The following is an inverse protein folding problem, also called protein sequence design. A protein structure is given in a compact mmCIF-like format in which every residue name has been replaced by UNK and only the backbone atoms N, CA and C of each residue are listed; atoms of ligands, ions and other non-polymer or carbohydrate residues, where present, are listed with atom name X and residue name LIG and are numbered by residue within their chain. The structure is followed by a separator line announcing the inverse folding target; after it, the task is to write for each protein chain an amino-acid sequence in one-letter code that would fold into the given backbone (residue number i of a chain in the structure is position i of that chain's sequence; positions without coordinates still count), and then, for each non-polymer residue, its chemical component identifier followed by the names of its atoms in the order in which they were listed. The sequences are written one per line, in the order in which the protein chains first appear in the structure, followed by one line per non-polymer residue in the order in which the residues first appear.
data_IF_859907559310
#
_entry.id   IF_859907559310
#
_cell.length_a   1.000
_cell.length_b   1.000
_cell.length_c   1.000
_cell.angle_alpha   90.00
_cell.angle_beta   90.00
_cell.angle_gamma   90.00
#
_symmetry.space_group_name_H-M   'P 1'
#
loop_
_entity.id
_entity.type
_entity.pdbx_description
1 polymer ?
#
# COMPACT_ATOMS: atom_id res chain seq x y z
N UNK A 1 3.85 -16.07 -13.13
CA UNK A 1 4.90 -15.11 -13.33
C UNK A 1 6.47 -15.15 -12.78
N UNK A 2 6.00 -15.82 -11.50
CA UNK A 2 7.31 -16.53 -10.89
C UNK A 2 7.80 -17.92 -11.43
N UNK A 3 6.95 -18.52 -12.18
CA UNK A 3 7.16 -19.88 -13.01
C UNK A 3 7.48 -19.60 -13.85
N UNK A 4 6.87 -18.88 -14.97
CA UNK A 4 6.99 -18.44 -16.17
C UNK A 4 8.44 -18.06 -16.70
N UNK A 5 9.38 -17.53 -15.57
CA UNK A 5 10.58 -17.15 -16.14
C UNK A 5 11.56 -17.89 -14.86
N UNK A 6 11.28 -19.35 -14.16
CA UNK A 6 11.87 -20.27 -14.27
C UNK A 6 12.90 -20.79 -14.46
N UNK A 7 13.14 -20.79 -15.97
CA UNK A 7 14.08 -21.16 -16.28
C UNK A 7 15.31 -19.86 -16.69
N UNK A 8 15.08 -18.99 -16.50
CA UNK A 8 15.70 -17.47 -16.72
C UNK A 8 16.39 -17.41 -15.23
N UNK A 9 15.85 -18.18 -14.40
CA UNK A 9 16.28 -17.21 -12.97
C UNK A 9 18.14 -18.45 -12.60
N UNK A 10 18.73 -17.49 -11.85
CA UNK A 10 20.06 -18.19 -11.12
C UNK A 10 19.64 -18.11 -9.42
N UNK A 11 19.91 -18.76 -8.49
CA UNK A 11 20.14 -19.24 -7.54
C UNK A 11 20.35 -17.65 -6.51
N UNK A 12 21.03 -16.69 -7.06
CA UNK A 12 21.23 -15.38 -6.63
C UNK A 12 19.93 -14.63 -7.33
N UNK A 13 19.03 -15.03 -8.11
CA UNK A 13 17.92 -13.98 -8.67
C UNK A 13 16.84 -13.71 -7.90
N UNK A 14 17.29 -11.94 -7.51
CA UNK A 14 16.24 -11.31 -6.04
C UNK A 14 15.23 -11.57 -7.09
N UNK A 15 13.88 -11.88 -6.88
CA UNK A 15 12.51 -11.20 -7.42
C UNK A 15 11.91 -9.80 -6.75
N UNK A 16 11.96 -8.62 -7.30
CA UNK A 16 11.06 -7.57 -6.79
C UNK A 16 10.12 -7.52 -7.06
N UNK A 17 9.29 -7.04 -6.11
CA UNK A 17 7.65 -6.57 -6.42
C UNK A 17 7.51 -5.15 -6.37
N UNK A 18 6.63 -4.26 -7.49
CA UNK A 18 6.63 -2.71 -7.38
C UNK A 18 5.69 -2.22 -6.24
N UNK A 19 5.56 -0.99 -5.20
CA UNK A 19 5.31 -0.36 -4.23
C UNK A 19 3.69 -1.18 -4.34
N UNK A 20 3.32 -1.96 -3.58
CA UNK A 20 2.05 -1.85 -3.74
C UNK A 20 1.34 -2.82 -3.96
N UNK A 21 2.04 -3.80 -5.05
CA UNK A 21 1.80 -4.91 -5.67
C UNK A 21 2.34 -6.74 -5.00
N UNK A 22 2.11 -6.45 -4.02
CA UNK A 22 2.10 -8.13 -3.02
C UNK A 22 0.95 -8.43 -2.36
N UNK A 23 1.10 -9.82 -2.26
CA UNK A 23 0.06 -10.58 -1.45
C UNK A 23 0.79 -11.54 -0.62
N UNK A 24 0.40 -11.65 0.78
CA UNK A 24 1.17 -12.35 1.77
C UNK A 24 1.52 -13.95 0.94
N UNK A 25 0.01 -14.42 0.75
CA UNK A 25 0.14 -15.98 0.06
C UNK A 25 1.30 -15.78 -1.05
N UNK A 26 1.78 -15.14 -1.71
CA UNK A 26 3.22 -14.73 -2.88
C UNK A 26 4.30 -15.36 -2.21
N UNK A 27 4.25 -13.75 -1.03
CA UNK A 27 5.47 -14.08 -0.72
C UNK A 27 5.90 -15.15 -0.02
N UNK A 28 4.79 -15.81 1.07
CA UNK A 28 4.77 -17.37 1.17
C UNK A 28 5.03 -18.41 0.32
N UNK A 29 4.68 -18.28 -0.85
CA UNK A 29 5.42 -19.42 -2.05
C UNK A 29 6.67 -18.96 -2.02
N UNK A 30 7.20 -17.99 -2.05
CA UNK A 30 8.57 -17.32 -2.41
C UNK A 30 9.60 -17.70 -1.93
N UNK A 31 8.94 -17.66 -0.36
CA UNK A 31 9.70 -17.79 1.03
C UNK A 31 10.03 -19.80 1.23
N UNK A 32 8.97 -20.88 0.88
CA UNK A 32 8.67 -22.34 0.44
C UNK A 32 9.51 -22.76 -0.62
N UNK A 33 9.76 -22.09 -1.79
CA UNK A 33 10.52 -22.29 -2.57
C UNK A 33 11.83 -21.41 -2.49
N UNK A 34 12.57 -21.20 -1.17
CA UNK A 34 13.75 -20.33 -1.12
C UNK A 34 14.10 -19.85 -2.20
N UNK A 35 13.37 -18.91 -2.50
CA UNK A 35 13.46 -17.83 -3.88
C UNK A 35 13.86 -16.40 -3.12
N UNK A 36 14.77 -15.81 -3.24
CA UNK A 36 15.48 -14.80 -3.04
C UNK A 36 14.33 -13.34 -3.55
N UNK A 37 13.45 -12.97 -2.17
CA UNK A 37 12.65 -11.31 -2.80
C UNK A 37 12.76 -10.50 -2.05
N UNK A 38 12.04 -9.07 -2.47
CA UNK A 38 11.76 -7.69 -1.92
C UNK A 38 10.65 -7.36 -2.37
N UNK A 39 10.40 -6.74 -1.45
CA UNK A 39 8.88 -5.52 -1.34
C UNK A 39 9.66 -4.29 -1.25
N UNK A 40 9.39 -3.38 -2.49
CA UNK A 40 9.70 -2.12 -2.28
C UNK A 40 9.13 -1.22 -1.22
N UNK A 41 10.04 -0.27 -1.10
CA UNK A 41 9.76 0.73 0.35
C UNK A 41 8.86 1.95 -0.55
N UNK A 42 7.55 1.44 -0.01
CA UNK A 42 6.26 2.78 -0.49
C UNK A 42 7.43 4.40 0.00
N UNK A 43 8.46 4.07 1.22
CA UNK A 43 8.34 5.46 1.53
C UNK A 43 10.21 6.13 1.18
N UNK A 44 10.81 5.04 0.47
CA UNK A 44 12.04 5.36 -0.04
C UNK A 44 12.43 6.47 -0.33
N UNK A 45 11.71 7.39 -1.19
CA UNK A 45 11.75 8.89 -1.77
C UNK A 45 11.53 9.76 -0.34
N UNK A 46 11.27 8.89 0.85
CA UNK A 46 10.74 10.24 1.86
C UNK A 46 12.14 9.97 2.73
N UNK A 47 12.78 8.64 2.84
CA UNK A 47 14.16 8.86 3.63
C UNK A 47 15.29 8.76 3.04
N UNK A 48 15.07 9.07 1.69
CA UNK A 48 16.37 9.29 0.64
C UNK A 48 16.76 11.03 0.35
N UNK A 49 17.91 11.62 0.86
CA UNK A 49 18.36 12.75 0.92
C UNK A 49 18.28 13.19 -0.28
N UNK A 50 18.34 13.26 -1.55
CA UNK A 50 18.18 12.92 -3.06
C UNK A 50 16.87 13.41 -3.29
N UNK A 51 15.69 13.21 -2.85
CA UNK A 51 14.60 13.86 -2.46
C UNK A 51 13.74 14.77 -2.02
N UNK A 52 14.10 15.18 -0.76
CA UNK A 52 14.09 15.81 0.13
C UNK A 52 13.26 17.62 -0.77
N UNK A 53 13.95 17.72 -2.00
CA UNK A 53 13.21 19.03 -2.59
C UNK A 53 12.13 18.62 -4.02
N UNK A 54 11.61 17.11 -3.73
CA UNK A 54 11.10 16.39 -4.19
C UNK A 54 9.31 17.60 -4.47
N UNK A 55 8.80 18.15 -3.44
CA UNK A 55 7.69 18.76 -3.31
C UNK A 55 7.69 19.97 -4.48
N UNK A 56 8.63 20.24 -5.15
CA UNK A 56 9.06 21.44 -6.25
C UNK A 56 7.97 21.18 -7.46
N UNK A 57 8.13 19.78 -7.35
CA UNK A 57 7.47 18.98 -9.02
C UNK A 57 5.87 18.82 -8.55
N UNK A 58 5.66 19.21 -7.32
CA UNK A 58 4.14 19.30 -6.66
C UNK A 58 3.53 20.39 -6.97
N UNK A 59 4.42 21.53 -6.81
CA UNK A 59 3.78 22.90 -6.66
C UNK A 59 3.69 23.99 -8.04
N UNK A 60 4.28 23.10 -9.13
CA UNK A 60 3.68 23.45 -10.57
C UNK A 60 2.05 23.11 -10.88
N UNK A 61 1.54 24.09 -11.57
CA UNK A 61 0.38 24.02 -11.93
C UNK A 61 -0.28 22.80 -13.38
N UNK A 62 -0.41 21.94 -12.93
CA UNK A 62 -0.60 20.92 -14.09
C UNK A 62 -1.30 21.25 -15.54
N UNK A 63 -0.54 21.48 -16.43
CA UNK A 63 -0.60 22.54 -17.71
C UNK A 63 -2.04 21.67 -18.46
N UNK A 64 -2.39 20.55 -17.74
CA UNK A 64 -3.56 20.15 -18.83
C UNK A 64 -4.74 19.98 -17.63
N UNK A 65 -4.23 19.72 -16.44
CA UNK A 65 -5.94 18.94 -15.83
C UNK A 65 -5.66 19.85 -14.48
N UNK A 66 -6.29 20.95 -13.81
CA UNK A 66 -6.82 21.49 -12.54
C UNK A 66 -6.73 19.58 -11.62
N UNK A 67 -5.54 19.90 -11.05
CA UNK A 67 -5.37 19.11 -10.19
C UNK A 67 -5.11 18.78 -8.94
N UNK A 68 -5.52 20.34 -8.53
CA UNK A 68 -5.03 20.92 -7.15
C UNK A 68 -6.01 20.35 -5.88
N UNK A 69 -5.36 19.69 -5.39
CA UNK A 69 -6.04 18.99 -3.63
C UNK A 69 -7.35 19.74 -3.46
N UNK A 70 -8.60 19.48 -3.57
CA UNK A 70 -9.77 20.03 -2.91
C UNK A 70 -9.20 20.93 -1.24
N UNK A 71 -9.90 21.76 -0.90
CA UNK A 71 -9.53 21.92 0.44
C UNK A 71 -9.81 20.81 1.70
N UNK A 72 -8.44 20.05 2.39
CA UNK A 72 -8.98 19.24 3.24
C UNK A 72 -10.37 19.33 4.23
N UNK A 73 -11.27 18.51 3.63
CA UNK A 73 -12.56 18.20 4.44
C UNK A 73 -11.85 18.13 6.63
N UNK A 74 -12.22 18.70 7.28
CA UNK A 74 -11.74 18.61 8.72
C UNK A 74 -11.90 16.78 9.15
N UNK A 75 -10.64 16.59 9.51
CA UNK A 75 -10.33 15.17 10.04
C UNK A 75 -11.27 14.35 10.66
N UNK A 76 -12.05 13.14 10.18
CA UNK A 76 -12.57 12.57 10.95
C UNK A 76 -12.37 11.88 12.02
N UNK A 77 -12.95 11.76 13.19
CA UNK A 77 -11.94 10.52 14.55
C UNK A 77 -11.28 9.23 13.75
N UNK A 78 -10.48 9.09 14.23
CA UNK A 78 -9.34 7.92 13.92
C UNK A 78 -9.19 7.06 14.88
N UNK A 79 -9.11 5.58 15.65
CA UNK A 79 -8.68 5.03 16.55
C UNK A 79 -8.35 5.20 17.63
N UNK A 80 -7.22 6.33 17.18
CA UNK A 80 -5.92 6.99 18.15
C UNK A 80 -6.68 8.04 18.60
N UNK A 81 -7.83 8.18 18.11
CA UNK A 81 -8.87 10.09 19.09
C UNK A 81 -9.82 9.16 20.42
N UNK A 82 -9.75 7.49 20.35
CA UNK A 82 -10.48 7.09 21.30
C UNK A 82 -9.65 6.19 22.60
N UNK A 83 -9.66 6.72 23.93
CA UNK A 83 -9.11 6.50 24.77
C UNK A 83 -9.47 4.76 25.27
N UNK A 84 -8.67 3.89 25.16
CA UNK A 84 -8.99 2.42 25.02
C UNK A 84 -8.36 1.82 26.18
N UNK A 85 -8.52 1.26 27.11
CA UNK A 85 -8.20 0.69 28.23
C UNK A 85 -8.77 -1.05 28.01
N UNK A 86 -7.71 -1.50 27.34
CA UNK A 86 -7.49 -3.09 26.93
C UNK A 86 -7.74 -3.97 28.43
N UNK A 87 -7.00 -3.51 29.16
CA UNK A 87 -7.29 -4.63 30.80
C UNK A 87 -8.66 -4.86 31.36
N UNK A 88 -9.07 -3.24 31.41
CA UNK A 88 -10.65 -2.97 32.11
C UNK A 88 -11.56 -3.56 31.00
N UNK A 89 -11.44 -3.85 29.56
CA UNK A 89 -11.92 -3.98 28.20
C UNK A 89 -12.98 -2.61 28.02
N UNK A 90 -12.52 -1.52 28.08
CA UNK A 90 -13.21 -0.16 28.06
C UNK A 90 -12.84 0.58 26.83
N UNK A 91 -13.62 1.71 26.58
CA UNK A 91 -13.73 2.23 24.93
C UNK A 91 -14.11 3.47 25.07
N UNK A 92 -13.43 4.70 25.51
CA UNK A 92 -14.33 5.91 25.65
C UNK A 92 -14.03 6.82 24.87
N UNK A 93 -15.47 7.10 23.99
CA UNK A 93 -15.47 8.27 22.26
C UNK A 93 -14.70 9.72 22.52
N UNK A 94 -14.61 10.22 21.66
CA UNK A 94 -14.27 11.34 22.11
C UNK A 94 -15.25 12.88 22.36
N UNK A 95 -16.39 12.06 22.13
CA UNK A 95 -17.72 12.97 22.81
C UNK A 95 -17.87 12.50 24.37
N UNK A 96 -16.87 11.64 24.90
CA UNK A 96 -17.20 11.22 26.62
C UNK A 96 -18.00 9.85 26.57
N UNK A 97 -18.37 9.36 25.85
CA UNK A 97 -19.36 8.31 25.79
C UNK A 97 -18.45 7.15 25.62
N UNK A 98 -18.92 5.94 26.89
CA UNK A 98 -18.26 4.32 26.35
C UNK A 98 -18.55 4.13 25.30
N UNK A 99 -18.13 3.34 24.67
CA UNK A 99 -18.32 2.04 24.16
C UNK A 99 -17.94 0.22 24.47
N UNK A 100 -18.98 0.04 24.24
CA UNK A 100 -18.95 -1.61 24.91
C UNK A 100 -17.74 -2.31 23.70
N UNK A 101 -17.57 -3.36 24.08
CA UNK A 101 -16.84 -4.52 23.70
C UNK A 101 -17.57 -5.91 23.27
N UNK A 102 -17.38 -5.69 21.79
CA UNK A 102 -18.01 -7.27 21.53
C UNK A 102 -17.12 -7.98 20.56
N UNK A 103 -16.27 -8.53 21.24
CA UNK A 103 -15.49 -9.18 21.34
C UNK A 103 -13.93 -9.34 21.44
N UNK A 104 -13.09 -9.38 22.57
CA UNK A 104 -11.55 -9.72 22.24
C UNK A 104 -11.27 -10.74 20.86
N UNK A 105 -9.78 -10.68 20.27
CA UNK A 105 -9.79 -11.24 19.48
C UNK A 105 -10.62 -11.79 18.38
N UNK A 106 -11.11 -10.82 17.50
CA UNK A 106 -11.93 -10.86 16.10
C UNK A 106 -10.75 -10.90 15.45
N UNK A 107 -10.54 -12.07 14.20
CA UNK A 107 -9.71 -11.59 13.12
C UNK A 107 -10.40 -10.74 12.23
N UNK A 108 -9.66 -9.84 11.93
CA UNK A 108 -10.20 -8.43 11.09
C UNK A 108 -9.03 -8.04 10.15
N UNK A 109 -9.46 -8.66 8.87
CA UNK A 109 -8.05 -7.92 8.27
C UNK A 109 -6.66 -8.75 8.16
N UNK A 110 -6.59 -10.23 8.75
CA UNK A 110 -5.85 -10.77 9.34
C UNK A 110 -4.76 -10.44 10.16
N UNK A 111 -5.46 -9.82 10.84
CA UNK A 111 -4.95 -9.14 12.57
C UNK A 111 -6.10 -9.87 13.31
N UNK A 112 -5.44 -10.08 14.57
CA UNK A 112 -6.08 -10.08 15.71
C UNK A 112 -7.06 -8.95 16.22
N UNK A 113 -7.24 -8.10 16.47
CA UNK A 113 -8.00 -7.11 17.48
C UNK A 113 -9.23 -7.26 17.88
N UNK A 114 -9.24 -5.61 18.70
CA UNK A 114 -10.38 -6.12 19.71
C UNK A 114 -11.04 -4.95 19.41
N UNK A 115 -12.61 -5.22 19.50
CA UNK A 115 -13.85 -4.75 18.60
C UNK A 115 -14.56 -3.98 19.70
N UNK A 116 -14.92 -2.66 19.74
CA UNK A 116 -15.71 -1.68 20.51
C UNK A 116 -16.70 -0.96 19.79
N UNK A 117 -17.66 -1.26 20.21
CA UNK A 117 -18.88 -1.21 19.84
C UNK A 117 -19.70 0.74 20.52
N UNK A 118 -20.13 1.60 19.42
CA UNK A 118 -21.14 2.85 20.35
C UNK A 118 -21.98 2.12 20.72
N UNK A 119 -22.89 2.56 21.63
CA UNK A 119 -24.49 2.29 21.51
C UNK A 119 -25.16 2.88 21.23
N UNK A 120 -26.50 2.46 20.53
CA UNK A 120 -27.15 3.37 19.75
C UNK A 120 -27.93 4.77 21.04
N UNK A 121 -27.98 4.08 21.79
CA UNK A 121 -28.38 4.98 22.71
C UNK A 121 -28.10 6.66 23.23
N UNK A 122 -26.43 6.28 23.08
CA UNK A 122 -25.41 7.48 23.34
C UNK A 122 -24.68 7.89 21.79
N UNK A 123 -24.60 6.72 21.12
CA UNK A 123 -23.80 7.16 19.60
C UNK A 123 -25.42 7.77 18.33
N UNK A 124 -26.60 7.73 18.50
CA UNK A 124 -27.41 8.48 17.84
C UNK A 124 -27.45 9.77 17.88
N UNK A 125 -27.81 10.57 19.08
CA UNK A 125 -28.03 11.64 19.62
C UNK A 125 -26.73 12.42 19.36
N UNK A 126 -25.53 12.13 19.23
CA UNK A 126 -24.31 12.93 19.58
C UNK A 126 -23.87 13.55 18.79
N UNK A 127 -23.96 14.94 18.99
CA UNK A 127 -22.98 15.91 18.14
C UNK A 127 -21.93 16.00 17.31
N UNK A 128 -21.29 14.91 17.65
CA UNK A 128 -19.84 14.88 16.92
C UNK A 128 -20.14 13.42 16.07
N UNK A 129 -21.09 13.13 15.18
CA UNK A 129 -21.33 12.40 14.48
C UNK A 129 -21.30 12.33 13.11
N UNK A 130 -21.10 13.95 12.53
CA UNK A 130 -20.77 14.16 11.34
C UNK A 130 -18.76 13.67 11.22
N UNK A 131 -18.14 14.27 12.05
CA UNK A 131 -16.94 13.61 12.45
C UNK A 131 -16.34 12.53 12.69
N UNK A 132 -17.67 11.25 13.57
CA UNK A 132 -17.26 10.43 13.93
C UNK A 132 -17.67 9.15 12.60
N UNK A 133 -18.63 9.17 12.14
CA UNK A 133 -19.14 8.39 10.90
C UNK A 133 -18.77 8.58 9.31
N UNK A 134 -18.37 7.85 8.69
CA UNK A 134 -18.46 8.01 7.03
C UNK A 134 -19.32 8.45 6.38
N UNK A 135 -20.91 7.69 7.10
CA UNK A 135 -21.84 7.90 6.63
C UNK A 135 -22.96 7.38 7.19
N UNK A 136 -23.20 8.82 7.95
CA UNK A 136 -23.92 9.29 9.06
C UNK A 136 -25.95 8.64 9.01
N UNK A 137 -25.78 8.74 7.76
CA UNK A 137 -27.12 8.31 7.31
C UNK A 137 -27.78 6.72 7.33
N UNK A 138 -26.73 5.96 6.76
CA UNK A 138 -26.44 4.77 7.03
C UNK A 138 -26.14 3.93 8.05
N UNK A 139 -24.96 4.51 9.00
CA UNK A 139 -24.49 3.64 10.02
C UNK A 139 -24.88 4.23 11.15
N UNK A 140 -25.54 3.29 12.35
CA UNK A 140 -26.29 4.04 13.35
C UNK A 140 -25.15 4.30 14.38
N UNK A 141 -24.15 3.92 14.47
CA UNK A 141 -23.02 3.75 15.80
C UNK A 141 -21.58 3.68 15.31
N UNK A 142 -20.73 4.02 15.89
CA UNK A 142 -19.07 3.78 15.52
C UNK A 142 -19.01 2.40 16.05
N UNK A 143 -18.03 1.80 15.08
CA UNK A 143 -17.48 0.79 15.53
C UNK A 143 -16.37 0.61 15.09
N UNK A 144 -15.14 0.33 16.24
CA UNK A 144 -13.51 1.01 16.17
C UNK A 144 -12.90 -0.33 16.78
N UNK A 145 -12.01 -0.49 16.19
CA UNK A 145 -11.22 -1.89 15.94
C UNK A 145 -9.55 -1.18 16.56
N UNK A 146 -9.44 -2.20 17.78
CA UNK A 146 -7.89 -1.31 17.98
C UNK A 146 -6.99 -3.18 17.72
N UNK A 147 -5.70 -2.51 16.95
CA UNK A 147 -5.18 -4.09 16.63
C UNK A 147 -4.25 -4.18 18.19
N UNK A 148 -4.30 -5.55 18.18
CA UNK A 148 -3.31 -5.95 19.03
C UNK A 148 -2.29 -6.22 18.65
N UNK A 149 -0.79 -6.25 18.71
CA UNK A 149 0.22 -7.12 18.36
C UNK A 149 -0.09 -8.37 19.74
N UNK A 150 -0.10 -9.40 19.09
CA UNK A 150 -0.14 -10.50 20.24
C UNK A 150 1.50 -10.81 20.11
N UNK A 151 2.19 -10.66 21.43
CA UNK A 151 4.06 -11.15 21.19
C UNK A 151 3.79 -12.27 20.69
N UNK A 152 3.21 -13.27 20.53
CA UNK A 152 3.29 -14.93 19.71
C UNK A 152 2.53 -14.74 18.53
N UNK A 153 2.21 -13.56 17.99
CA UNK A 153 2.00 -14.09 16.36
C UNK A 153 3.21 -13.93 15.18
N UNK A 154 3.42 -15.59 15.17
CA UNK A 154 4.91 -15.64 14.15
C UNK A 154 4.40 -14.60 13.34
N UNK A 155 5.75 -13.85 13.22
CA UNK A 155 5.85 -13.25 12.36
C UNK A 155 6.17 -13.28 10.52
N UNK A 156 5.04 -12.31 10.13
CA UNK A 156 4.79 -12.79 9.06
C UNK A 156 5.53 -12.34 7.92
N UNK A 157 5.49 -13.00 6.36
CA UNK A 157 6.62 -12.77 5.76
C UNK A 157 6.68 -11.35 4.81
N UNK A 158 5.47 -10.39 4.93
CA UNK A 158 5.49 -9.12 4.85
C UNK A 158 6.34 -8.18 5.78
N UNK A 159 6.41 -8.38 6.79
CA UNK A 159 7.21 -8.10 8.01
C UNK A 159 8.58 -8.57 7.77
N UNK A 160 9.01 -10.01 7.89
CA UNK A 160 10.28 -10.43 7.39
C UNK A 160 10.70 -9.31 6.27
N UNK A 161 10.12 -9.20 5.56
CA UNK A 161 10.67 -8.48 4.50
C UNK A 161 10.66 -6.87 4.38
N UNK A 162 9.93 -6.24 4.96
CA UNK A 162 10.10 -4.97 5.14
C UNK A 162 11.26 -4.54 6.43
N UNK A 163 12.03 -5.70 7.50
CA UNK A 163 12.98 -5.48 7.74
C UNK A 163 14.35 -5.86 6.84
N UNK A 164 13.81 -6.84 5.18
CA UNK A 164 14.88 -7.01 4.80
C UNK A 164 15.40 -6.01 4.15
N UNK A 165 14.53 -4.77 3.80
CA UNK A 165 14.83 -3.96 3.22
C UNK A 165 15.39 -2.59 4.15
N UNK A 166 15.03 -2.56 5.53
CA UNK A 166 15.61 -1.43 6.00
C UNK A 166 17.18 -1.62 6.53
N UNK A 167 17.68 -2.70 5.99
CA UNK A 167 19.06 -3.36 6.29
C UNK A 167 19.31 -2.58 5.25
N UNK A 168 21.00 -1.93 5.01
CA UNK A 168 21.79 -1.29 3.75
C UNK A 168 21.49 -1.84 2.62
N UNK A 169 22.10 -3.30 2.84
CA UNK A 169 21.97 -4.25 0.85
C UNK A 169 20.87 -4.02 0.92
N UNK A 170 19.60 -4.13 1.42
CA UNK A 170 17.98 -4.20 1.45
C UNK A 170 17.85 -2.84 0.56
N UNK A 171 18.03 -1.92 1.20
CA UNK A 171 18.18 -0.41 0.56
C UNK A 171 18.68 0.00 -0.64
N UNK A 172 19.71 -0.44 -1.02
CA UNK A 172 20.30 -0.45 -2.16
C UNK A 172 19.75 -1.44 -3.18
N UNK A 173 19.97 -2.85 -3.14
CA UNK A 173 19.05 -3.21 -3.70
C UNK A 173 17.43 -2.50 -4.47
N UNK A 174 16.68 -2.19 -3.98
CA UNK A 174 15.07 -1.03 -3.68
C UNK A 174 15.51 0.05 -4.21
N UNK A 175 16.98 0.82 -4.07
CA UNK A 175 17.07 1.94 -5.37
C UNK A 175 17.73 1.32 -6.50
N UNK A 176 18.49 0.31 -6.71
CA UNK A 176 18.41 -0.05 -8.01
C UNK A 176 17.87 -0.39 -8.45
N UNK A 177 16.47 -1.08 -8.04
CA UNK A 177 15.07 -1.32 -8.19
C UNK A 177 14.55 -0.41 -9.22
N UNK A 178 14.25 0.83 -8.12
CA UNK A 178 14.08 2.35 -8.85
C UNK A 178 14.15 2.67 -9.78
N UNK A 179 16.16 2.75 -10.12
CA UNK A 179 16.21 3.00 -10.89
C UNK A 179 16.40 2.69 -11.86
N UNK A 180 16.48 1.03 -12.03
CA UNK A 180 16.15 0.24 -13.37
C UNK A 180 14.36 0.42 -13.77
N UNK A 181 13.51 0.45 -12.96
CA UNK A 181 12.00 0.21 -13.27
C UNK A 181 11.49 1.71 -14.00
N UNK A 182 11.96 2.70 -13.32
CA UNK A 182 10.97 4.17 -13.27
C UNK A 182 11.48 4.70 -14.72
N UNK A 183 12.49 4.70 -15.26
CA UNK A 183 12.48 4.62 -17.07
C UNK A 183 11.72 4.43 -17.81
N UNK A 184 11.20 2.81 -17.48
CA UNK A 184 10.53 2.10 -18.17
C UNK A 184 8.92 2.48 -17.95
N UNK A 185 8.53 3.18 -17.11
CA UNK A 185 6.88 3.69 -16.86
C UNK A 185 7.47 4.89 -17.52
N UNK A 186 8.13 5.86 -17.07
CA UNK A 186 8.21 7.07 -17.67
C UNK A 186 7.67 7.06 -18.71
N UNK A 187 9.00 6.04 -20.02
CA UNK A 187 9.09 6.08 -21.31
C UNK A 187 7.37 5.32 -21.84
N UNK A 188 6.84 4.85 -21.10
CA UNK A 188 5.63 3.95 -21.30
C UNK A 188 4.75 4.92 -21.36
N UNK A 189 4.05 5.91 -20.00
CA UNK A 189 3.74 7.12 -19.99
C UNK A 189 3.94 8.52 -21.03
N UNK A 190 4.92 8.76 -20.95
CA UNK A 190 5.14 9.87 -21.35
C UNK A 190 5.07 10.07 -23.20
N UNK A 191 5.86 8.86 -23.56
CA UNK A 191 6.42 8.57 -25.01
C UNK A 191 5.31 7.77 -25.68
N UNK A 192 4.95 6.44 -25.19
CA UNK A 192 3.92 5.68 -25.95
C UNK A 192 2.68 5.64 -25.51
N UNK A 193 2.49 6.70 -25.01
CA UNK A 193 0.99 7.55 -24.77
C UNK A 193 -0.08 6.00 -23.80
N UNK A 194 0.41 5.73 -23.05
CA UNK A 194 -0.20 4.55 -22.40
C UNK A 194 -1.06 4.78 -20.99
N UNK A 195 -2.31 5.20 -21.23
CA UNK A 195 -3.12 5.82 -19.93
C UNK A 195 -4.10 4.48 -19.84
N UNK A 196 -4.11 4.48 -18.49
CA UNK A 196 -4.93 3.54 -17.78
C UNK A 196 -6.53 3.35 -18.32
N UNK A 197 -6.47 2.50 -19.33
CA UNK A 197 -7.77 2.42 -19.99
C UNK A 197 -8.84 1.86 -19.38
N UNK A 198 -9.86 3.11 -19.18
CA UNK A 198 -11.15 2.90 -18.34
C UNK A 198 -12.14 1.16 -18.43
N UNK A 199 -12.16 0.78 -19.73
CA UNK A 199 -12.69 -0.43 -19.84
C UNK A 199 -12.17 -1.32 -20.99
N UNK A 200 -12.16 -2.26 -20.45
CA UNK A 200 -11.67 -4.08 -21.18
C UNK A 200 -11.41 -4.63 -19.85
N UNK A 201 -12.56 -5.90 -20.43
CA UNK A 201 -12.13 -7.32 -19.20
C UNK A 201 -10.34 -7.59 -19.46
N UNK A 202 -10.04 -8.17 -17.97
CA UNK A 202 -8.67 -8.83 -17.99
C UNK A 202 -7.74 -8.95 -18.92
N UNK A 203 -8.17 -9.84 -19.98
CA UNK A 203 -7.88 -10.38 -20.61
C UNK A 203 -7.45 -9.28 -21.81
N UNK A 204 -8.04 -8.12 -22.37
CA UNK A 204 -7.48 -7.58 -23.05
C UNK A 204 -6.93 -6.48 -22.33
N UNK A 205 -6.71 -6.19 -20.74
CA UNK A 205 -5.76 -5.18 -20.13
C UNK A 205 -4.52 -5.86 -20.20
N UNK A 206 -4.14 -6.91 -20.13
CA UNK A 206 -2.98 -8.21 -19.82
C UNK A 206 -2.52 -8.22 -21.39
N UNK A 207 -3.40 -7.84 -22.46
CA UNK A 207 -2.71 -8.04 -23.92
C UNK A 207 -2.44 -7.16 -24.42
N UNK A 208 -2.70 -5.80 -24.18
CA UNK A 208 -2.40 -4.34 -24.23
C UNK A 208 -0.94 -4.38 -23.30
N UNK A 209 -1.08 -4.65 -22.18
CA UNK A 209 0.09 -4.55 -20.88
C UNK A 209 1.23 -5.18 -21.98
N UNK A 210 0.98 -6.15 -22.57
CA UNK A 210 2.35 -7.35 -23.60
C UNK A 210 2.35 -6.74 -24.54
N UNK A 211 1.66 -6.34 -25.29
CA UNK A 211 2.27 -5.21 -26.30
C UNK A 211 3.22 -4.24 -25.93
N UNK A 212 2.86 -3.42 -24.80
CA UNK A 212 3.44 -1.96 -24.53
C UNK A 212 5.00 -2.76 -23.80
N UNK A 213 4.65 -3.30 -23.15
CA UNK A 213 6.02 -4.01 -22.26
C UNK A 213 7.02 -4.81 -23.60
N UNK A 214 6.66 -5.10 -24.67
CA UNK A 214 7.16 -5.59 -25.92
C UNK A 214 7.88 -4.53 -26.85
N UNK A 215 6.83 -3.71 -27.10
CA UNK A 215 7.29 -2.58 -27.69
C UNK A 215 8.66 -1.80 -27.22
N UNK A 216 8.71 -1.77 -25.69
CA UNK A 216 9.69 -0.95 -24.88
C UNK A 216 10.77 -1.71 -25.19
N UNK A 217 10.63 -3.23 -25.21
CA UNK A 217 11.66 -4.21 -24.82
C UNK A 217 12.70 -3.87 -26.40
N UNK A 218 11.84 -3.89 -27.51
CA UNK A 218 12.44 -3.61 -28.86
C UNK A 218 12.83 -2.24 -29.56
N UNK A 219 12.11 -0.97 -28.87
CA UNK A 219 13.29 0.26 -28.65
C UNK A 219 14.62 0.10 -27.94
N UNK A 220 14.85 -0.48 -26.90
CA UNK A 220 15.71 -1.15 -26.24
C UNK A 220 16.93 -0.99 -27.20
N UNK A 221 16.46 -2.56 -27.53
CA UNK A 221 17.48 -3.06 -28.46
C UNK A 221 17.99 -2.47 -29.88
N UNK A 222 17.07 -1.48 -29.98
CA UNK A 222 17.41 -1.01 -31.38
C UNK A 222 18.22 0.13 -30.49
N UNK A 223 18.10 1.12 -29.76
CA UNK A 223 18.79 1.53 -29.12
C UNK A 223 20.12 1.32 -28.54
N UNK A 224 20.61 0.20 -28.36
CA UNK A 224 21.90 -0.43 -27.84
C UNK A 224 22.24 -0.67 -29.64
N UNK A 225 21.59 -1.18 -30.40
CA UNK A 225 22.33 -1.52 -31.45
C UNK A 225 23.27 -0.51 -32.72
N UNK A 226 22.39 0.65 -32.26
CA UNK A 226 23.00 1.99 -33.08
C UNK A 226 24.09 2.51 -32.27
N UNK A 227 24.98 2.14 -30.89
CA UNK A 227 25.99 2.87 -30.12
C UNK A 227 26.82 2.35 -30.10
N UNK A 228 27.58 0.86 -31.50
CA UNK A 228 28.65 0.74 -32.09
C UNK A 228 29.25 1.96 -32.94
#
# INVERSE_FOLDING_TARGET
MVEAIALLRRHETLITADAGDYREANLKALASAAIPALIADTAMRGHDERFQDQGRHQAKPDLLDDKGKPPKEARRFRPADFDDDREAGTCIGPAGKALYQKGSNGLHNGHLATRFTGSQRDGVPCGLRARCLRTPEKTRVRQVYFRGKYPAAEESHTDRRKRAIDREEGRRCDDRRFARVEPVFGNLWANSGWTASPCGGRKKVDGHWKLYCRTHNLEKLAHHEYAG
#
